data_IF_053961467183
#
_entry.id   IF_053961467183
#
_cell.length_a   1.000
_cell.length_b   1.000
_cell.length_c   1.000
_cell.angle_alpha   90.00
_cell.angle_beta   90.00
_cell.angle_gamma   90.00
#
_symmetry.space_group_name_H-M   'P 1'
#
loop_
_entity.id
_entity.type
_entity.pdbx_description
1 polymer ?
#
# COMPACT_ATOMS: atom_id res chain seq x y z
N UNK A 1 -36.57 -39.71 -0.96
CA UNK A 1 -35.26 -39.90 -1.47
C UNK A 1 -34.37 -39.06 -0.11
N UNK A 2 -34.34 -40.05 1.06
CA UNK A 2 -32.91 -39.64 2.25
C UNK A 2 -31.84 -39.94 1.74
N UNK A 3 -31.38 -38.57 1.54
CA UNK A 3 -29.23 -39.10 1.60
C UNK A 3 -29.41 -39.64 2.92
N UNK A 4 -28.83 -40.93 2.48
CA UNK A 4 -28.37 -42.08 3.82
C UNK A 4 -26.79 -41.13 4.19
N UNK A 5 -27.30 -40.32 5.59
CA UNK A 5 -25.74 -39.62 6.47
C UNK A 5 -25.04 -40.98 6.43
N UNK A 6 -24.05 -41.16 5.85
CA UNK A 6 -22.57 -41.88 6.36
C UNK A 6 -22.03 -41.99 7.45
N UNK A 7 -21.90 -42.79 8.37
CA UNK A 7 -21.40 -42.39 9.99
C UNK A 7 -19.47 -42.16 9.76
N UNK A 8 -19.41 -40.67 10.06
CA UNK A 8 -18.35 -39.77 9.88
C UNK A 8 -17.87 -41.03 10.98
N UNK A 9 -16.60 -41.91 11.27
CA UNK A 9 -15.71 -41.95 11.66
C UNK A 9 -15.05 -41.30 12.99
N UNK A 10 -15.26 -41.15 14.27
CA UNK A 10 -15.04 -40.08 14.59
C UNK A 10 -13.35 -39.98 15.37
N UNK A 11 -12.60 -41.09 15.06
CA UNK A 11 -11.05 -41.05 15.35
C UNK A 11 -9.86 -40.86 14.46
N UNK A 12 -10.30 -40.40 13.70
CA UNK A 12 -9.73 -39.78 11.88
C UNK A 12 -9.74 -38.23 11.22
N UNK A 13 -10.55 -37.87 12.40
CA UNK A 13 -10.16 -36.31 11.65
C UNK A 13 -9.58 -35.52 12.32
N UNK A 14 -8.53 -34.76 10.98
CA UNK A 14 -7.42 -33.89 11.61
C UNK A 14 -7.80 -32.85 12.35
N UNK A 15 -6.82 -32.28 13.37
CA UNK A 15 -7.37 -30.80 14.13
C UNK A 15 -7.76 -30.08 13.34
N UNK A 16 -7.20 -29.69 12.12
CA UNK A 16 -7.61 -29.15 11.61
C UNK A 16 -9.17 -29.15 10.73
N UNK A 17 -9.94 -29.74 10.71
CA UNK A 17 -10.75 -30.66 10.36
C UNK A 17 -11.89 -30.06 11.24
N UNK A 18 -11.93 -30.70 12.63
CA UNK A 18 -12.14 -30.67 13.94
C UNK A 18 -12.41 -28.98 14.43
N UNK A 19 -11.40 -27.97 14.10
CA UNK A 19 -11.45 -26.91 14.46
C UNK A 19 -12.60 -26.09 13.31
N UNK A 20 -12.52 -26.62 12.09
CA UNK A 20 -13.55 -26.15 11.28
C UNK A 20 -14.76 -26.30 11.23
N UNK A 21 -15.37 -28.00 12.07
CA UNK A 21 -16.18 -28.31 12.65
C UNK A 21 -16.97 -27.19 13.52
N UNK A 22 -16.14 -27.00 14.73
CA UNK A 22 -16.24 -26.16 15.59
C UNK A 22 -16.49 -24.84 15.37
N UNK A 23 -15.68 -24.30 14.05
CA UNK A 23 -16.21 -22.97 13.51
C UNK A 23 -17.49 -22.45 12.71
N UNK A 24 -17.74 -23.94 12.43
CA UNK A 24 -19.09 -24.18 11.35
C UNK A 24 -20.19 -24.22 12.74
N UNK A 25 -20.24 -24.50 13.61
CA UNK A 25 -21.26 -25.14 14.39
C UNK A 25 -21.32 -23.50 15.51
N UNK A 26 -20.52 -22.69 14.68
CA UNK A 26 -20.50 -21.29 16.25
C UNK A 26 -21.12 -20.56 14.81
N UNK A 27 -20.54 -20.65 13.53
CA UNK A 27 -21.09 -19.95 12.16
C UNK A 27 -22.92 -19.97 12.49
N UNK A 28 -23.53 -21.21 12.60
CA UNK A 28 -24.58 -21.40 12.81
C UNK A 28 -25.47 -20.66 13.77
N UNK A 29 -25.43 -20.25 15.14
CA UNK A 29 -25.21 -19.82 16.01
C UNK A 29 -25.93 -18.05 15.93
N UNK A 30 -24.83 -17.88 14.96
CA UNK A 30 -24.56 -16.50 14.63
C UNK A 30 -25.80 -15.99 13.34
N UNK A 31 -25.94 -14.96 13.87
CA UNK A 31 -27.43 -13.94 13.09
C UNK A 31 -26.25 -13.34 11.75
N UNK A 32 -25.03 -12.76 11.99
CA UNK A 32 -24.24 -12.23 11.17
C UNK A 32 -22.73 -12.02 11.85
N UNK A 33 -21.90 -13.04 11.67
CA UNK A 33 -20.40 -13.04 11.51
C UNK A 33 -19.95 -12.40 10.51
N UNK A 34 -18.44 -11.49 11.12
CA UNK A 34 -17.68 -10.87 10.06
C UNK A 34 -16.06 -10.79 11.19
N UNK A 35 -15.32 -11.66 9.95
CA UNK A 35 -13.76 -11.81 10.20
C UNK A 35 -13.32 -10.73 9.36
N UNK A 36 -12.41 -10.06 9.73
CA UNK A 36 -11.39 -8.91 9.54
C UNK A 36 -10.05 -9.98 10.07
N UNK A 37 -9.17 -9.78 8.74
CA UNK A 37 -7.80 -10.57 8.14
C UNK A 37 -7.27 -9.13 7.75
N UNK A 38 -6.20 -8.66 8.59
CA UNK A 38 -5.57 -7.58 8.37
C UNK A 38 -4.17 -7.95 7.65
N UNK A 39 -3.42 -7.58 6.49
CA UNK A 39 -1.94 -7.57 6.58
C UNK A 39 -1.92 -8.98 5.58
N UNK A 40 -2.69 -9.30 4.88
CA UNK A 40 -2.79 -10.95 4.26
C UNK A 40 -1.43 -10.91 2.82
N UNK A 41 -0.83 -9.70 2.98
CA UNK A 41 0.77 -9.44 2.38
C UNK A 41 1.79 -10.24 3.14
N UNK A 42 1.52 -10.01 4.41
CA UNK A 42 2.64 -10.62 5.74
C UNK A 42 2.88 -12.33 5.23
N UNK A 43 1.65 -12.63 4.45
CA UNK A 43 1.82 -14.39 4.45
C UNK A 43 2.81 -14.69 2.80
N UNK A 44 3.22 -15.79 2.86
CA UNK A 44 3.67 -16.23 1.49
C UNK A 44 2.50 -16.61 0.70
N UNK A 45 2.88 -16.47 -0.78
CA UNK A 45 1.47 -16.84 -1.85
C UNK A 45 0.88 -18.14 -1.61
N UNK A 46 1.93 -19.39 -1.35
CA UNK A 46 1.60 -20.53 -0.93
C UNK A 46 0.21 -20.45 0.35
N UNK A 47 0.69 -19.63 1.82
CA UNK A 47 -0.07 -19.23 2.40
C UNK A 47 -1.21 -18.34 2.39
N UNK A 48 -1.09 -17.56 1.74
CA UNK A 48 -2.28 -16.94 0.92
C UNK A 48 -3.17 -17.89 0.34
N UNK A 49 -2.93 -18.61 -0.39
CA UNK A 49 -3.85 -19.53 -1.36
C UNK A 49 -4.86 -20.79 -0.73
N UNK A 50 -4.11 -21.01 0.54
CA UNK A 50 -4.37 -22.07 1.09
C UNK A 50 -5.31 -20.87 2.23
N UNK A 51 -5.02 -20.03 2.81
CA UNK A 51 -6.12 -19.03 3.74
C UNK A 51 -7.56 -18.68 2.73
N UNK A 52 -6.83 -17.98 1.93
CA UNK A 52 -8.30 -18.07 0.61
C UNK A 52 -9.12 -19.01 0.44
N UNK A 53 -8.47 -20.41 0.01
CA UNK A 53 -9.43 -21.68 0.13
C UNK A 53 -10.18 -21.41 1.53
N UNK A 54 -9.66 -21.79 2.91
CA UNK A 54 -10.13 -21.83 3.80
C UNK A 54 -11.60 -20.51 4.15
N UNK A 55 -11.01 -19.19 3.44
CA UNK A 55 -12.05 -18.81 3.92
C UNK A 55 -13.31 -18.29 3.13
N UNK A 56 -13.09 -19.02 1.85
CA UNK A 56 -13.88 -18.89 0.83
C UNK A 56 -15.27 -20.05 1.24
N UNK A 57 -14.60 -21.15 2.13
CA UNK A 57 -15.32 -22.41 2.78
C UNK A 57 -15.92 -21.62 4.07
N UNK A 58 -15.37 -20.83 4.82
CA UNK A 58 -16.18 -20.06 5.65
C UNK A 58 -17.73 -19.57 5.53
N UNK A 59 -16.88 -18.23 4.32
CA UNK A 59 -17.87 -17.45 3.64
C UNK A 59 -19.49 -18.38 3.11
N UNK A 60 -18.84 -19.61 2.38
CA UNK A 60 -20.21 -20.14 1.97
C UNK A 60 -21.34 -20.47 3.42
N UNK A 61 -20.22 -20.55 4.80
CA UNK A 61 -21.39 -20.81 5.65
C UNK A 61 -21.75 -19.38 6.16
N UNK A 62 -21.70 -18.61 5.48
CA UNK A 62 -22.50 -16.71 6.17
C UNK A 62 -21.62 -16.04 6.30
N UNK A 63 -19.95 -16.36 6.63
CA UNK A 63 -19.10 -15.35 7.21
C UNK A 63 -18.68 -14.26 6.16
N UNK A 64 -18.91 -12.81 6.86
CA UNK A 64 -18.17 -12.05 5.80
C UNK A 64 -16.72 -11.76 6.35
N UNK A 65 -16.03 -12.18 5.29
CA UNK A 65 -14.55 -11.53 5.28
C UNK A 65 -14.36 -10.43 4.53
N UNK A 66 -13.29 -9.64 5.61
CA UNK A 66 -12.80 -8.52 5.03
C UNK A 66 -11.20 -8.73 5.24
N UNK A 67 -10.44 -8.52 3.94
CA UNK A 67 -8.99 -8.30 3.76
C UNK A 67 -8.66 -7.24 4.08
N UNK A 68 -7.18 -7.05 3.89
CA UNK A 68 -6.28 -5.90 4.02
C UNK A 68 -5.19 -6.13 2.97
N UNK A 69 -4.78 -5.60 2.16
CA UNK A 69 -3.65 -5.87 1.44
C UNK A 69 -2.87 -4.31 1.05
N UNK A 70 -1.61 -4.22 1.29
CA UNK A 70 -1.03 -2.86 0.75
C UNK A 70 -0.86 -3.22 -0.75
N UNK A 71 -0.49 -4.38 -1.21
CA UNK A 71 -0.65 -4.78 -2.52
C UNK A 71 -1.57 -4.72 -3.11
N UNK A 72 -1.81 -3.71 -4.33
CA UNK A 72 -2.91 -3.67 -5.27
C UNK A 72 -3.18 -4.64 -5.95
N UNK A 73 -3.29 -5.74 -5.60
CA UNK A 73 -4.28 -7.10 -6.65
C UNK A 73 -4.91 -5.82 -8.25
N UNK A 74 -3.71 -6.44 -9.11
CA UNK A 74 -4.39 -5.98 -10.38
C UNK A 74 -5.77 -7.03 -10.94
N UNK A 75 -6.14 -7.24 -10.00
CA UNK A 75 -7.55 -8.05 -10.46
C UNK A 75 -8.44 -7.32 -11.17
N UNK A 76 -8.74 -7.52 -12.62
CA UNK A 76 -9.22 -6.71 -14.07
C UNK A 76 -10.22 -5.53 -13.43
N UNK A 77 -9.91 -4.50 -13.38
CA UNK A 77 -10.61 -3.69 -13.10
C UNK A 77 -12.35 -3.15 -13.68
N UNK A 78 -13.34 -3.57 -12.44
CA UNK A 78 -14.55 -3.79 -13.41
C UNK A 78 -15.10 -2.81 -14.45
N UNK A 79 -14.78 -2.92 -15.90
CA UNK A 79 -15.42 -2.29 -16.55
C UNK A 79 -16.32 -1.40 -16.12
N UNK A 80 -15.71 -0.12 -16.59
CA UNK A 80 -16.35 1.51 -16.69
C UNK A 80 -17.90 1.60 -16.16
N UNK A 81 -18.19 1.11 -14.76
CA UNK A 81 -20.05 0.56 -14.46
C UNK A 81 -20.18 2.06 -13.99
N UNK A 82 -21.66 2.32 -14.34
CA UNK A 82 -22.15 3.41 -14.08
C UNK A 82 -23.92 3.00 -13.39
N UNK A 83 -24.41 3.99 -12.95
CA UNK A 83 -25.30 3.56 -12.62
C UNK A 83 -26.49 3.71 -13.90
N UNK A 84 -27.35 3.11 -13.95
CA UNK A 84 -28.24 3.55 -15.58
C UNK A 84 -29.92 4.17 -15.00
N UNK A 85 -29.88 4.37 -13.34
CA UNK A 85 -31.31 5.39 -12.82
C UNK A 85 -30.78 7.15 -12.31
N UNK A 86 -29.29 6.99 -12.66
CA UNK A 86 -28.96 8.22 -11.96
C UNK A 86 -28.87 9.56 -13.07
N UNK A 87 -29.73 10.68 -12.97
CA UNK A 87 -30.02 11.33 -13.99
C UNK A 87 -28.70 12.80 -13.81
N UNK A 88 -27.86 12.43 -15.24
CA UNK A 88 -26.72 13.81 -14.84
C UNK A 88 -25.05 13.58 -14.40
N UNK A 89 -24.64 14.49 -13.88
CA UNK A 89 -23.07 14.59 -13.52
C UNK A 89 -22.86 13.52 -12.19
N UNK A 90 -23.82 12.96 -12.08
CA UNK A 90 -23.90 11.95 -10.60
C UNK A 90 -23.18 10.51 -11.11
N UNK A 91 -23.05 10.94 -12.45
CA UNK A 91 -22.35 9.26 -12.82
C UNK A 91 -21.01 8.96 -12.83
N UNK A 92 -20.69 8.87 -11.28
CA UNK A 92 -19.32 8.49 -11.25
C UNK A 92 -19.23 6.69 -11.09
N UNK A 93 -18.10 6.13 -11.56
CA UNK A 93 -17.68 4.76 -11.46
C UNK A 93 -18.35 4.25 -10.18
N UNK A 94 -18.60 3.02 -10.13
CA UNK A 94 -19.51 2.38 -9.08
C UNK A 94 -18.44 1.03 -8.60
N UNK A 95 -17.78 0.93 -8.02
CA UNK A 95 -17.14 0.35 -7.47
C UNK A 95 -18.12 -0.82 -6.44
N UNK A 96 -19.17 -0.55 -6.16
CA UNK A 96 -20.08 -1.36 -5.41
C UNK A 96 -21.51 -0.91 -6.35
N UNK A 97 -22.04 -2.64 -6.88
CA UNK A 97 -23.27 -1.79 -7.58
C UNK A 97 -24.04 -3.10 -7.55
N UNK A 98 -25.23 -3.30 -8.31
CA UNK A 98 -26.24 -4.54 -8.49
C UNK A 98 -26.65 -4.35 -10.07
N UNK A 99 -26.95 -5.45 -10.88
CA UNK A 99 -27.03 -6.12 -11.81
C UNK A 99 -28.53 -6.55 -11.78
N UNK A 100 -29.40 -6.06 -12.83
CA UNK A 100 -30.54 -6.87 -12.76
C UNK A 100 -30.63 -8.45 -13.80
N UNK A 101 -30.79 -9.66 -12.63
CA UNK A 101 -30.53 -10.75 -12.79
C UNK A 101 -31.31 -11.63 -13.92
N UNK A 102 -32.55 -10.89 -13.59
CA UNK A 102 -34.20 -10.81 -14.72
C UNK A 102 -33.51 -10.75 -16.11
N UNK A 103 -32.80 -9.65 -16.54
CA UNK A 103 -32.34 -9.49 -18.01
C UNK A 103 -31.02 -10.22 -18.11
N UNK A 104 -30.38 -10.10 -16.99
CA UNK A 104 -29.20 -10.79 -16.97
C UNK A 104 -29.52 -12.61 -17.73
N UNK A 105 -30.25 -13.12 -17.46
CA UNK A 105 -30.87 -14.80 -17.99
C UNK A 105 -31.56 -14.28 -19.19
N UNK A 106 -31.78 -13.54 -20.00
CA UNK A 106 -32.84 -13.33 -21.75
C UNK A 106 -31.80 -13.10 -22.58
N UNK A 107 -30.15 -13.25 -21.95
CA UNK A 107 -28.66 -13.93 -23.50
C UNK A 107 -28.33 -12.57 -23.73
N UNK A 108 -28.84 -11.19 -22.92
CA UNK A 108 -28.64 -9.68 -23.14
C UNK A 108 -26.85 -9.89 -22.34
N UNK A 109 -25.69 -9.40 -23.31
CA UNK A 109 -24.59 -9.06 -23.20
C UNK A 109 -24.77 -8.68 -21.93
N UNK A 110 -23.46 -9.51 -20.77
CA UNK A 110 -23.23 -8.60 -19.32
C UNK A 110 -23.12 -7.05 -19.43
N UNK A 111 -22.24 -6.18 -19.98
CA UNK A 111 -22.40 -5.11 -20.38
C UNK A 111 -23.57 -4.00 -20.60
N UNK A 112 -24.74 -4.83 -21.11
CA UNK A 112 -25.87 -4.26 -21.14
C UNK A 112 -27.04 -4.01 -20.42
N UNK A 113 -26.39 -4.60 -19.39
CA UNK A 113 -27.52 -5.26 -18.22
C UNK A 113 -27.63 -4.06 -17.29
N UNK A 114 -29.31 -3.58 -17.09
CA UNK A 114 -29.48 -2.43 -16.01
C UNK A 114 -28.81 -2.05 -14.54
N UNK A 115 -28.06 -1.73 -14.13
CA UNK A 115 -27.27 -2.14 -13.13
C UNK A 115 -27.78 0.02 -12.62
N UNK A 116 -27.35 -0.27 -10.68
CA UNK A 116 -27.93 0.51 -10.07
C UNK A 116 -27.01 0.71 -9.00
N UNK A 117 -26.86 2.08 -8.41
CA UNK A 117 -26.04 1.85 -7.30
C UNK A 117 -26.74 2.23 -6.13
N UNK A 118 -25.73 1.85 -4.64
CA UNK A 118 -26.87 1.80 -3.69
C UNK A 118 -27.99 2.35 -3.52
N UNK A 119 -27.53 3.63 -3.63
CA UNK A 119 -28.45 4.62 -3.44
C UNK A 119 -30.13 4.47 -4.17
N UNK A 120 -29.84 4.35 -5.18
CA UNK A 120 -31.25 3.61 -6.53
C UNK A 120 -31.36 2.37 -6.02
N UNK A 121 -30.64 0.99 -5.73
CA UNK A 121 -31.38 0.12 -5.30
C UNK A 121 -32.20 0.35 -3.96
N UNK A 122 -31.54 1.04 -2.71
CA UNK A 122 -32.22 1.14 -1.61
C UNK A 122 -33.44 2.03 -1.44
N UNK A 123 -33.58 3.47 -2.61
CA UNK A 123 -35.22 3.68 -3.34
C UNK A 123 -35.57 2.30 -4.25
N UNK A 124 -35.45 1.91 -4.88
CA UNK A 124 -35.84 0.76 -5.30
C UNK A 124 -36.56 0.92 -6.96
N UNK A 125 -35.38 1.81 -7.02
CA UNK A 125 -35.74 1.87 -8.44
C UNK A 125 -35.55 0.71 -9.55
N UNK A 126 -36.82 0.95 -10.47
CA UNK A 126 -37.44 -0.17 -11.18
C UNK A 126 -36.33 -0.65 -12.75
N UNK A 127 -35.58 -1.80 -13.00
CA UNK A 127 -35.23 -2.01 -14.33
C UNK A 127 -35.77 -0.92 -15.01
N UNK A 128 -35.10 -0.26 -16.49
CA UNK A 128 -35.38 0.23 -17.32
C UNK A 128 -35.84 -0.79 -18.36
N UNK A 129 -35.99 -1.71 -17.96
CA UNK A 129 -36.07 -2.86 -19.32
C UNK A 129 -37.48 -3.18 -18.84
N UNK A 130 -36.73 -4.04 -17.79
CA UNK A 130 -38.36 -4.93 -17.05
C UNK A 130 -38.97 -4.47 -16.47
N UNK A 131 -39.18 -3.29 -15.88
CA UNK A 131 -39.37 -3.00 -14.74
C UNK A 131 -39.44 -3.19 -13.64
N UNK A 132 -39.00 -4.59 -13.28
CA UNK A 132 -38.73 -5.16 -12.19
C UNK A 132 -37.69 -4.63 -10.57
N UNK A 133 -38.29 -3.93 -9.70
CA UNK A 133 -37.43 -3.76 -8.84
C UNK A 133 -36.32 -4.14 -7.73
N UNK A 134 -37.33 -6.06 -7.80
CA UNK A 134 -36.51 -6.27 -6.62
C UNK A 134 -35.61 -7.49 -7.24
N UNK A 135 -35.64 -7.55 -8.29
CA UNK A 135 -34.69 -8.53 -9.28
C UNK A 135 -32.76 -8.17 -9.24
N UNK A 136 -32.58 -7.30 -7.88
CA UNK A 136 -31.18 -7.02 -8.34
C UNK A 136 -29.85 -7.63 -7.48
N UNK A 137 -29.28 -7.63 -8.15
CA UNK A 137 -28.23 -8.89 -7.41
C UNK A 137 -27.02 -8.19 -7.39
N UNK A 138 -25.45 -8.77 -6.24
CA UNK A 138 -24.03 -8.29 -6.58
C UNK A 138 -23.92 -9.41 -7.65
N UNK A 139 -23.39 -8.77 -8.59
CA UNK A 139 -23.11 -10.06 -9.30
C UNK A 139 -21.51 -10.06 -9.39
N UNK A 140 -20.86 -10.30 -8.19
CA UNK A 140 -19.77 -10.30 -7.64
C UNK A 140 -19.51 -11.12 -6.22
N UNK A 141 -18.40 -11.90 -6.30
CA UNK A 141 -18.46 -12.36 -5.05
C UNK A 141 -17.21 -12.17 -4.21
N UNK A 142 -16.45 -11.19 -4.50
CA UNK A 142 -15.34 -10.07 -4.02
C UNK A 142 -15.63 -9.00 -4.08
N UNK A 143 -15.75 -7.88 -3.50
CA UNK A 143 -15.16 -6.78 -3.61
C UNK A 143 -13.91 -6.23 -3.10
N UNK A 144 -13.25 -5.61 -4.11
CA UNK A 144 -11.91 -4.77 -3.89
C UNK A 144 -12.33 -3.72 -3.52
N UNK A 145 -12.02 -3.23 -2.22
CA UNK A 145 -12.45 -1.06 -2.28
C UNK A 145 -11.03 -1.06 -1.85
N UNK A 146 -10.93 0.03 -2.53
CA UNK A 146 -9.43 1.24 -2.66
C UNK A 146 -9.83 2.29 -1.45
N UNK A 147 -8.87 2.00 -0.34
CA UNK A 147 -8.97 3.05 0.91
C UNK A 147 -8.24 4.04 0.61
N UNK A 148 -8.58 4.68 -0.54
CA UNK A 148 -7.98 6.28 -0.66
C UNK A 148 -8.71 7.40 -0.73
N UNK A 149 -8.39 8.44 -0.73
CA UNK A 149 -8.46 9.44 -0.25
C UNK A 149 -9.86 10.14 -0.76
N UNK A 150 -10.60 9.84 -2.09
CA UNK A 150 -11.99 9.64 -2.55
C UNK A 150 -12.86 8.65 -1.04
N UNK A 151 -12.27 7.83 -1.33
CA UNK A 151 -13.35 6.71 -0.02
C UNK A 151 -13.51 7.44 1.36
N UNK A 152 -12.12 7.70 1.98
CA UNK A 152 -11.86 8.27 3.05
C UNK A 152 -11.47 9.89 2.99
N UNK A 153 -12.18 10.93 2.90
CA UNK A 153 -11.52 12.17 3.53
C UNK A 153 -10.32 12.35 4.22
N UNK A 154 -8.99 12.54 3.93
CA UNK A 154 -7.77 12.34 4.83
C UNK A 154 -8.08 13.58 5.58
N UNK A 155 -8.62 14.87 5.23
CA UNK A 155 -8.20 15.75 5.88
C UNK A 155 -9.88 15.76 6.66
N UNK A 156 -10.77 15.59 6.64
CA UNK A 156 -11.90 15.01 7.79
C UNK A 156 -10.89 14.05 8.66
N UNK A 157 -10.17 13.35 8.19
CA UNK A 157 -9.67 12.27 9.20
C UNK A 157 -9.08 12.97 9.90
N UNK A 158 -7.97 13.78 9.75
CA UNK A 158 -7.13 14.72 10.51
C UNK A 158 -7.50 15.57 11.42
N UNK A 159 -8.73 16.11 10.43
CA UNK A 159 -9.47 17.05 11.41
C UNK A 159 -9.57 16.33 13.12
N UNK A 160 -10.19 15.04 12.80
CA UNK A 160 -11.18 14.49 13.73
C UNK A 160 -10.32 14.09 14.75
N UNK A 161 -9.32 13.36 14.18
CA UNK A 161 -8.06 12.99 15.17
C UNK A 161 -7.14 14.96 16.07
N UNK A 162 -6.93 15.52 15.13
CA UNK A 162 -6.67 16.83 15.82
C UNK A 162 -7.74 17.07 16.85
N UNK A 163 -8.79 17.21 16.61
CA UNK A 163 -9.81 17.65 17.35
C UNK A 163 -10.35 17.19 18.70
N UNK A 164 -10.12 15.43 18.75
CA UNK A 164 -9.88 14.59 19.44
C UNK A 164 -8.78 14.33 20.32
N UNK A 165 -7.63 14.95 20.20
CA UNK A 165 -6.44 15.24 21.13
C UNK A 165 -6.74 16.09 21.67
N UNK A 166 -6.99 17.15 20.90
CA UNK A 166 -6.46 19.04 21.41
C UNK A 166 -7.86 19.67 21.85
N UNK A 167 -9.09 18.85 21.58
CA UNK A 167 -10.62 19.16 21.89
C UNK A 167 -10.89 20.78 20.72
N UNK A 168 -12.45 21.34 20.74
CA UNK A 168 -12.24 22.02 19.69
C UNK A 168 -11.66 22.85 19.31
N UNK A 169 -11.21 22.48 17.97
CA UNK A 169 -10.34 23.53 17.32
C UNK A 169 -10.97 24.01 16.04
N UNK A 170 -12.60 24.02 15.61
CA UNK A 170 -13.33 24.78 14.95
C UNK A 170 -13.31 24.03 13.70
N UNK A 171 -12.18 22.60 13.74
CA UNK A 171 -12.69 21.82 12.26
C UNK A 171 -13.66 20.97 11.98
N UNK A 172 -14.44 21.05 12.55
CA UNK A 172 -16.15 20.84 12.45
C UNK A 172 -16.05 19.25 12.16
N UNK A 173 -15.30 18.57 13.03
CA UNK A 173 -15.69 16.63 13.00
C UNK A 173 -16.80 16.62 13.53
N UNK A 174 -17.56 15.44 13.06
CA UNK A 174 -18.73 14.76 13.61
C UNK A 174 -18.77 14.63 14.86
N UNK A 175 -17.66 14.49 15.90
CA UNK A 175 -17.83 13.43 17.10
C UNK A 175 -18.02 14.19 18.08
N UNK A 176 -18.92 14.27 19.08
CA UNK A 176 -18.74 15.07 20.39
C UNK A 176 -19.23 13.82 21.22
N UNK A 177 -19.18 13.76 22.32
CA UNK A 177 -18.45 15.43 23.23
C UNK A 177 -16.68 14.92 22.78
N UNK A 178 -15.93 16.06 22.79
CA UNK A 178 -14.51 17.09 22.24
C UNK A 178 -14.20 16.64 23.48
N UNK A 179 -13.16 16.53 23.82
CA UNK A 179 -12.65 16.84 25.16
C UNK A 179 -11.93 18.21 25.39
N UNK A 180 -11.39 18.36 26.66
CA UNK A 180 -10.83 19.64 27.06
C UNK A 180 -9.91 20.17 26.66
N UNK A 181 -9.40 21.62 26.10
CA UNK A 181 -8.28 21.89 25.18
C UNK A 181 -6.94 21.52 25.62
N UNK A 182 -5.72 20.86 24.92
CA UNK A 182 -5.29 20.81 25.94
C UNK A 182 -4.27 21.86 25.50
N UNK A 183 -2.49 21.71 25.73
CA UNK A 183 -1.63 23.04 25.76
C UNK A 183 -1.92 23.55 24.42
N UNK A 184 -1.45 22.64 23.49
CA UNK A 184 -1.42 22.81 21.79
C UNK A 184 -3.05 23.50 21.50
N UNK A 185 -3.93 22.53 21.71
CA UNK A 185 -5.20 23.10 21.19
C UNK A 185 -5.77 24.54 21.33
N UNK A 186 -5.16 25.08 23.05
CA UNK A 186 -5.06 26.34 23.26
C UNK A 186 -4.40 27.70 22.21
N UNK A 187 -3.20 26.90 22.06
CA UNK A 187 -2.22 27.96 21.29
C UNK A 187 -2.50 28.02 20.04
N UNK A 188 -3.30 26.74 19.38
CA UNK A 188 -3.84 26.42 18.31
C UNK A 188 -5.05 27.55 17.92
N UNK A 189 -6.21 27.05 19.33
CA UNK A 189 -7.64 28.04 18.96
C UNK A 189 -7.08 29.30 18.84
N UNK A 190 -6.36 29.96 19.08
CA UNK A 190 -6.19 31.79 19.29
C UNK A 190 -6.50 32.40 18.22
N UNK A 191 -7.42 32.83 17.65
CA UNK A 191 -7.93 33.89 16.67
C UNK A 191 -7.06 33.98 15.54
N UNK A 192 -5.52 34.68 15.68
CA UNK A 192 -4.78 34.54 14.55
C UNK A 192 -4.08 33.31 13.55
N UNK A 193 -5.05 32.33 14.55
CA UNK A 193 -3.99 30.33 14.00
C UNK A 193 -5.11 30.25 13.37
N UNK A 194 -6.53 30.66 12.81
CA UNK A 194 -7.27 29.94 12.21
C UNK A 194 -7.12 29.10 11.23
N UNK A 195 -6.62 30.40 10.00
CA UNK A 195 -5.75 29.62 8.56
C UNK A 195 -4.33 28.60 9.01
N UNK A 196 -3.78 28.86 9.98
CA UNK A 196 -2.77 28.01 10.14
C UNK A 196 -3.24 26.70 10.72
N UNK A 197 -4.34 26.57 11.40
CA UNK A 197 -4.58 24.93 11.41
C UNK A 197 -5.22 24.92 9.66
N UNK A 198 -5.49 25.12 9.18
CA UNK A 198 -5.94 24.92 7.50
C UNK A 198 -4.61 24.46 6.57
N UNK A 199 -3.86 25.32 7.16
CA UNK A 199 -2.63 25.09 6.74
C UNK A 199 -1.49 23.77 7.23
N UNK A 200 -1.83 23.68 8.44
CA UNK A 200 -1.62 22.16 8.94
C UNK A 200 -2.01 21.34 8.80
N UNK A 201 -3.33 21.22 8.53
CA UNK A 201 -3.83 19.70 8.02
C UNK A 201 -3.44 19.54 6.44
N UNK A 202 -3.75 20.88 5.61
CA UNK A 202 -3.20 20.55 4.19
C UNK A 202 -2.07 19.99 3.91
N UNK A 203 -1.23 20.55 4.84
CA UNK A 203 0.38 20.29 4.82
C UNK A 203 0.38 18.37 5.34
N UNK A 204 -0.41 18.37 6.53
CA UNK A 204 -0.15 16.81 7.08
C UNK A 204 -0.39 16.01 5.48
N UNK A 205 -1.86 16.15 4.87
CA UNK A 205 -2.71 15.66 4.10
C UNK A 205 -1.59 15.38 2.69
N UNK A 206 -0.78 16.82 2.38
CA UNK A 206 0.16 16.38 1.26
C UNK A 206 1.45 15.54 1.63
N UNK A 207 1.51 15.71 2.67
CA UNK A 207 3.15 14.86 3.20
C UNK A 207 2.39 13.49 3.82
N UNK A 208 1.01 12.80 3.96
CA UNK A 208 0.86 11.99 3.80
C UNK A 208 0.43 11.06 2.38
N UNK A 209 0.06 11.69 1.39
CA UNK A 209 0.05 11.51 -0.06
C UNK A 209 -0.51 10.16 0.03
N UNK A 210 -2.68 10.44 0.99
CA UNK A 210 -3.57 9.97 0.91
C UNK A 210 -3.64 8.82 1.47
N UNK A 211 -1.95 8.60 2.61
CA UNK A 211 -1.75 7.46 3.43
C UNK A 211 -2.25 7.83 4.99
N UNK A 212 -3.69 7.06 5.40
CA UNK A 212 -3.85 6.99 6.68
C UNK A 212 -2.56 6.77 7.49
N UNK A 213 -1.74 5.78 7.28
CA UNK A 213 -0.96 5.49 8.82
C UNK A 213 0.23 6.69 8.52
N UNK A 214 0.48 6.86 7.27
CA UNK A 214 1.61 8.31 7.57
C UNK A 214 0.71 9.56 8.09
N UNK A 215 -0.28 9.77 7.41
CA UNK A 215 -1.17 10.89 8.70
C UNK A 215 -0.95 11.06 10.18
N UNK A 216 -1.36 9.45 10.54
CA UNK A 216 -1.37 9.41 12.16
C UNK A 216 0.61 9.92 12.56
N UNK A 217 1.22 8.91 11.73
CA UNK A 217 2.93 9.18 12.30
C UNK A 217 2.98 10.61 12.58
N UNK A 218 2.05 11.48 11.35
CA UNK A 218 2.65 12.66 11.56
C UNK A 218 2.02 13.14 12.36
N UNK A 219 0.59 12.99 12.62
CA UNK A 219 -0.10 13.15 14.07
C UNK A 219 0.65 13.03 15.42
N UNK A 220 1.15 12.12 15.67
CA UNK A 220 1.80 11.26 16.93
C UNK A 220 3.08 12.33 17.00
N UNK A 221 4.01 12.51 15.78
CA UNK A 221 4.86 14.06 16.20
C UNK A 221 3.97 15.31 16.89
N UNK A 222 2.99 15.68 16.05
CA UNK A 222 2.51 16.56 16.58
C UNK A 222 1.84 16.85 17.79
N UNK A 223 0.63 16.27 18.21
CA UNK A 223 0.49 15.27 20.11
C UNK A 223 1.57 15.99 20.95
N UNK A 224 3.02 15.15 20.73
CA UNK A 224 3.71 15.81 21.36
C UNK A 224 4.72 17.41 21.33
N UNK A 225 3.94 17.88 20.64
CA UNK A 225 4.24 19.18 20.30
C UNK A 225 3.23 20.22 21.55
N UNK A 226 3.50 21.16 22.15
CA UNK A 226 3.12 21.86 23.42
C UNK A 226 2.94 23.50 22.44
N UNK A 227 3.03 23.76 21.59
CA UNK A 227 3.18 25.28 21.22
C UNK A 227 2.80 25.08 19.53
N UNK A 228 1.83 26.15 18.98
CA UNK A 228 1.28 26.23 17.80
C UNK A 228 2.53 26.74 16.74
N UNK A 229 3.28 27.41 17.09
CA UNK A 229 4.74 28.10 16.56
C UNK A 229 5.30 26.55 16.19
N UNK A 230 5.67 25.52 17.29
CA UNK A 230 7.03 24.39 16.49
C UNK A 230 5.74 23.31 15.78
N UNK A 231 4.35 23.41 15.67
CA UNK A 231 3.55 23.15 14.99
C UNK A 231 3.25 23.58 13.56
N UNK A 232 3.72 24.79 13.58
CA UNK A 232 3.72 25.39 12.18
C UNK A 232 4.75 25.66 11.40
N UNK A 233 6.09 25.57 12.25
CA UNK A 233 7.58 25.66 11.91
C UNK A 233 7.39 24.99 10.58
N UNK A 234 8.42 25.21 9.64
CA UNK A 234 8.61 23.76 8.46
C UNK A 234 9.58 23.09 8.93
N UNK A 235 9.40 21.99 7.92
CA UNK A 235 9.70 21.06 8.29
C UNK A 235 11.21 20.77 8.01
N UNK A 236 12.23 20.21 9.16
CA UNK A 236 13.34 20.07 8.87
C UNK A 236 13.29 18.97 7.47
N UNK A 237 14.43 19.35 6.77
CA UNK A 237 14.93 18.53 5.57
C UNK A 237 15.18 16.71 5.74
N UNK A 238 15.03 16.56 6.38
CA UNK A 238 15.07 14.90 7.19
C UNK A 238 13.84 14.50 7.78
N UNK A 239 13.44 13.09 7.65
CA UNK A 239 12.29 12.13 7.72
C UNK A 239 12.02 11.99 9.12
N UNK A 240 11.12 12.64 9.43
CA UNK A 240 10.93 12.19 11.32
C UNK A 240 11.21 10.77 11.89
N UNK A 241 11.70 10.54 13.35
CA UNK A 241 12.31 9.21 13.27
C UNK A 241 11.05 8.00 13.26
N UNK A 242 10.07 8.27 13.81
CA UNK A 242 8.88 7.67 13.43
C UNK A 242 8.63 7.35 12.71
N UNK A 243 8.56 7.83 11.21
CA UNK A 243 8.35 7.41 9.96
C UNK A 243 9.72 6.41 9.32
N UNK A 244 10.80 6.87 9.59
CA UNK A 244 11.92 6.06 9.31
C UNK A 244 11.89 4.57 10.11
N UNK A 245 11.26 5.08 11.60
CA UNK A 245 10.93 3.49 11.74
C UNK A 245 10.07 2.57 11.11
N UNK A 246 9.38 3.25 11.31
CA UNK A 246 7.80 2.54 10.36
C UNK A 246 7.91 2.04 9.18
N UNK A 247 9.39 2.77 7.83
CA UNK A 247 10.03 2.24 7.30
C UNK A 247 10.98 0.86 7.32
N UNK A 248 11.70 1.21 8.45
CA UNK A 248 12.53 -0.04 9.02
C UNK A 248 12.03 -0.79 9.27
N UNK A 249 10.67 -0.89 10.32
CA UNK A 249 10.39 -2.11 10.23
C UNK A 249 9.15 -3.09 8.96
N UNK A 250 9.09 -2.21 8.15
CA UNK A 250 8.83 -2.89 7.07
C UNK A 250 9.69 -3.72 6.05
N UNK A 251 10.97 -3.04 5.93
CA UNK A 251 11.97 -3.67 5.02
C UNK A 251 12.44 -4.69 5.72
N UNK A 252 12.26 -5.14 7.20
CA UNK A 252 13.19 -5.80 8.44
C UNK A 252 11.52 -7.14 7.65
N UNK A 253 10.51 -6.53 7.41
CA UNK A 253 9.63 -7.58 7.03
C UNK A 253 10.18 -8.54 5.98
N UNK A 254 10.59 -7.54 4.49
CA UNK A 254 11.35 -7.92 3.60
C UNK A 254 12.22 -8.72 3.56
N UNK A 255 13.23 -8.27 4.75
CA UNK A 255 14.26 -9.52 5.03
C UNK A 255 14.14 -10.66 5.56
N UNK A 256 12.84 -10.95 6.12
CA UNK A 256 12.30 -12.75 6.52
C UNK A 256 12.00 -13.16 5.48
N UNK A 257 11.56 -12.52 4.60
CA UNK A 257 11.04 -13.67 3.04
C UNK A 257 12.53 -14.75 3.23
N UNK A 258 11.91 -15.64 2.21
CA UNK A 258 12.81 -16.36 1.40
C UNK A 258 13.62 -15.94 0.83
N UNK A 259 15.25 -16.02 0.71
CA UNK A 259 16.25 -15.71 0.44
C UNK A 259 16.16 -15.09 -1.15
N UNK A 260 14.96 -15.24 -2.69
CA UNK A 260 14.91 -15.64 -3.39
C UNK A 260 13.73 -14.12 -3.29
N UNK A 261 13.10 -14.03 -2.63
CA UNK A 261 12.05 -12.77 -2.73
C UNK A 261 13.14 -11.97 -2.16
N UNK A 262 13.25 -12.28 -0.95
CA UNK A 262 14.15 -10.96 -0.07
C UNK A 262 15.12 -10.24 -0.88
N UNK A 263 15.72 -10.88 -2.38
CA UNK A 263 16.81 -10.41 -3.12
C UNK A 263 16.00 -9.69 -3.84
N UNK A 264 14.92 -10.13 -4.67
CA UNK A 264 14.29 -9.58 -5.46
C UNK A 264 13.29 -8.44 -4.40
N UNK A 265 13.17 -8.71 -3.58
CA UNK A 265 12.16 -7.28 -3.09
C UNK A 265 12.88 -6.40 -3.20
N UNK A 266 14.21 -6.18 -2.30
CA UNK A 266 15.13 -5.37 -2.09
C UNK A 266 15.57 -4.69 -3.48
N UNK A 267 15.80 -5.36 -4.40
CA UNK A 267 16.25 -5.18 -5.48
C UNK A 267 15.61 -4.00 -6.66
N UNK A 268 14.30 -4.61 -6.47
CA UNK A 268 13.28 -3.94 -7.24
C UNK A 268 13.19 -2.88 -6.60
N UNK A 269 12.91 -2.50 -4.96
CA UNK A 269 12.33 -1.40 -4.70
C UNK A 269 13.62 -0.17 -4.71
N UNK A 270 15.16 -0.82 -4.55
CA UNK A 270 16.07 -0.09 -4.83
C UNK A 270 16.07 0.53 -6.21
N UNK A 271 15.69 -0.39 -7.09
CA UNK A 271 15.30 0.18 -8.84
C UNK A 271 14.61 1.03 -8.73
N UNK A 272 13.65 1.21 -8.73
CA UNK A 272 12.34 1.64 -8.85
C UNK A 272 12.88 3.08 -8.04
N UNK A 273 13.41 3.05 -7.19
CA UNK A 273 14.23 4.36 -6.46
C UNK A 273 14.99 5.38 -6.89
N UNK A 274 15.31 4.66 -7.94
CA UNK A 274 16.52 5.07 -8.88
C UNK A 274 16.08 6.73 -10.27
N UNK A 275 14.96 6.03 -10.53
CA UNK A 275 13.82 6.99 -11.56
C UNK A 275 12.98 8.12 -10.78
N UNK A 276 12.51 8.98 -11.59
CA UNK A 276 11.42 9.76 -10.97
C UNK A 276 10.25 9.27 -10.00
N UNK A 277 10.12 9.90 -8.73
CA UNK A 277 8.89 9.49 -7.66
C UNK A 277 7.87 9.25 -8.82
N UNK A 278 7.22 10.17 -9.35
CA UNK A 278 6.17 10.73 -10.49
C UNK A 278 5.68 9.83 -11.26
N UNK A 279 6.95 10.07 -12.23
CA UNK A 279 7.31 9.14 -13.40
C UNK A 279 6.74 7.58 -13.09
N UNK A 280 7.70 7.03 -12.20
CA UNK A 280 8.06 5.44 -12.29
C UNK A 280 9.06 5.59 -12.86
N UNK A 281 8.80 3.81 -13.00
CA UNK A 281 10.01 3.01 -14.14
C UNK A 281 8.76 1.98 -14.99
N UNK A 282 8.77 1.47 -15.98
CA UNK A 282 7.90 0.36 -16.49
C UNK A 282 8.40 -1.15 -16.11
N UNK A 283 8.05 -2.16 -15.57
CA UNK A 283 8.47 -3.21 -14.88
C UNK A 283 9.25 -4.03 -15.72
N UNK A 284 9.01 -3.81 -17.19
CA UNK A 284 9.88 -4.12 -18.26
C UNK A 284 11.11 -4.15 -18.29
N UNK A 285 11.60 -2.69 -17.89
CA UNK A 285 12.80 -2.27 -17.72
C UNK A 285 13.39 -2.55 -15.98
N UNK A 286 12.54 -2.53 -15.40
CA UNK A 286 13.05 -3.13 -14.06
C UNK A 286 13.50 -4.48 -13.83
N UNK A 287 12.81 -5.79 -14.81
CA UNK A 287 13.16 -6.73 -14.82
C UNK A 287 14.50 -7.19 -15.95
N UNK A 288 14.39 -6.63 -16.62
CA UNK A 288 15.69 -6.14 -17.53
C UNK A 288 16.95 -5.82 -16.23
N UNK A 289 16.94 -4.32 -15.81
CA UNK A 289 17.98 -4.49 -14.98
C UNK A 289 18.65 -5.23 -13.52
N UNK A 290 17.01 -6.10 -12.98
CA UNK A 290 17.76 -7.35 -12.19
C UNK A 290 18.13 -8.48 -13.02
N UNK A 291 17.52 -8.63 -14.18
CA UNK A 291 18.25 -10.00 -14.64
C UNK A 291 20.24 -9.51 -15.29
N UNK A 292 20.43 -8.98 -15.40
CA UNK A 292 21.59 -8.03 -15.51
C UNK A 292 22.15 -8.35 -14.34
N UNK A 293 21.68 -8.20 -13.05
CA UNK A 293 22.15 -7.99 -11.90
C UNK A 293 23.28 -8.99 -11.57
N UNK A 294 24.29 -9.26 -11.11
CA UNK A 294 24.77 -10.33 -10.68
C UNK A 294 23.84 -10.87 -9.18
N UNK A 295 24.38 -12.11 -9.45
CA UNK A 295 23.47 -12.91 -8.28
C UNK A 295 24.13 -12.75 -7.16
N UNK A 296 23.89 -12.00 -5.87
CA UNK A 296 24.03 -11.49 -4.46
C UNK A 296 24.57 -12.56 -4.11
N UNK A 297 26.07 -13.19 -4.15
CA UNK A 297 26.72 -14.25 -4.04
C UNK A 297 26.64 -14.01 -1.60
N UNK A 298 26.02 -15.47 -1.64
CA UNK A 298 25.65 -14.89 -0.55
C UNK A 298 26.58 -14.78 0.65
N UNK A 299 26.52 -13.47 0.87
CA UNK A 299 27.50 -12.81 2.03
C UNK A 299 27.37 -13.51 3.34
N UNK A 300 28.41 -14.40 3.65
CA UNK A 300 28.29 -15.43 4.78
C UNK A 300 27.08 -15.57 5.56
N UNK A 301 26.10 -16.09 5.42
CA UNK A 301 24.99 -16.57 6.49
C UNK A 301 26.34 -17.67 7.50
N UNK A 302 26.20 -18.29 8.49
CA UNK A 302 27.60 -18.62 8.71
C UNK A 302 26.64 -20.09 8.91
N UNK A 303 27.65 -20.80 8.43
CA UNK A 303 26.98 -22.48 7.54
C UNK A 303 26.02 -23.28 8.91
N UNK A 304 24.46 -23.06 8.42
CA UNK A 304 23.83 -23.95 9.22
C UNK A 304 23.65 -25.92 8.41
N UNK A 305 24.57 -26.35 9.08
CA UNK A 305 24.61 -27.65 8.53
C UNK A 305 22.88 -28.16 8.46
N UNK A 306 22.66 -28.64 6.73
CA UNK A 306 21.65 -29.19 6.99
C UNK A 306 22.29 -30.53 5.37
N UNK A 307 21.87 -31.68 5.83
CA UNK A 307 22.17 -32.71 5.06
C UNK A 307 20.85 -32.87 3.97
N UNK A 308 21.16 -33.26 2.93
CA UNK A 308 20.01 -34.13 2.23
C UNK A 308 20.37 -33.90 0.74
N UNK A 309 20.54 -34.92 -0.14
CA UNK A 309 20.41 -34.65 -1.30
C UNK A 309 18.69 -34.82 -2.66
N UNK A 310 18.94 -33.75 -3.35
CA UNK A 310 17.19 -34.15 -3.51
C UNK A 310 17.75 -34.24 -4.63
N UNK A 311 16.38 -34.84 -5.37
CA UNK A 311 16.15 -36.17 -7.08
C UNK A 311 15.96 -35.04 -8.08
N UNK A 312 16.98 -35.20 -9.41
CA UNK A 312 16.30 -34.08 -10.19
C UNK A 312 14.54 -34.45 -11.17
N UNK A 313 13.75 -33.35 -11.26
CA UNK A 313 12.56 -34.14 -12.07
C UNK A 313 12.34 -33.17 -13.08
N UNK A 314 12.08 -34.34 -14.29
CA UNK A 314 12.00 -34.15 -15.77
C UNK A 314 11.32 -32.81 -16.32
N UNK A 315 11.76 -32.17 -17.23
CA UNK A 315 11.57 -31.71 -17.76
C UNK A 315 9.63 -31.91 -19.15
N UNK A 316 8.43 -31.15 -18.81
CA UNK A 316 7.73 -31.72 -20.22
C UNK A 316 7.44 -30.33 -20.42
N UNK A 317 7.73 -30.29 -21.72
CA UNK A 317 7.24 -30.12 -23.03
C UNK A 317 5.45 -29.75 -23.08
N UNK A 318 5.46 -28.30 -23.47
CA UNK A 318 4.01 -27.68 -23.39
C UNK A 318 3.43 -27.53 -25.02
N UNK A 319 2.30 -27.60 -25.15
CA UNK A 319 2.10 -27.27 -27.06
C UNK A 319 0.94 -25.94 -26.40
N UNK A 320 1.28 -25.14 -27.45
CA UNK A 320 0.72 -23.72 -27.81
C UNK A 320 -0.83 -23.95 -28.10
N UNK A 321 -1.58 -23.99 -27.59
CA UNK A 321 -3.32 -23.01 -27.93
C UNK A 321 -2.92 -21.71 -27.90
N UNK A 322 -2.95 -20.79 -29.21
CA UNK A 322 -3.46 -19.56 -29.15
C UNK A 322 -4.68 -18.89 -29.54
N UNK A 323 -5.04 -18.16 -29.15
CA UNK A 323 -6.20 -17.57 -29.46
C UNK A 323 -7.78 -17.47 -28.23
N UNK A 324 -6.85 -16.76 -26.82
CA UNK A 324 -7.96 -16.20 -26.30
C UNK A 324 -7.19 -14.85 -25.41
N UNK A 325 -7.53 -13.53 -25.88
CA UNK A 325 -7.15 -12.51 -25.15
C UNK A 325 -5.70 -12.66 -24.02
N UNK A 326 -5.30 -10.84 -24.74
CA UNK A 326 -3.78 -10.25 -24.32
C UNK A 326 -3.81 -9.97 -22.67
N UNK A 327 -4.56 -10.87 -21.75
CA UNK A 327 -3.89 -10.79 -20.58
C UNK A 327 -2.68 -11.84 -19.92
N UNK A 328 -1.48 -11.61 -20.48
CA UNK A 328 -0.54 -11.91 -20.07
C UNK A 328 -0.24 -11.11 -18.91
N UNK A 329 -1.07 -11.10 -17.60
CA UNK A 329 -0.63 -11.04 -16.42
C UNK A 329 1.21 -11.35 -15.60
N UNK A 330 1.70 -10.17 -16.30
CA UNK A 330 3.09 -10.57 -16.02
C UNK A 330 3.30 -11.19 -14.31
N UNK A 331 3.33 -12.82 -14.82
CA UNK A 331 3.67 -13.47 -13.38
C UNK A 331 5.02 -12.57 -12.85
N UNK A 332 5.89 -12.08 -13.33
CA UNK A 332 7.13 -11.38 -12.97
C UNK A 332 7.03 -9.75 -11.70
N UNK A 333 5.37 -9.08 -12.30
CA UNK A 333 5.35 -7.87 -11.63
C UNK A 333 4.82 -8.03 -10.77
N UNK A 334 3.31 -9.15 -10.90
CA UNK A 334 3.00 -9.52 -9.46
C UNK A 334 3.95 -10.42 -8.38
N UNK A 335 5.06 -11.02 -8.89
CA UNK A 335 6.14 -11.67 -8.21
C UNK A 335 7.01 -10.32 -7.47
N UNK A 336 7.08 -9.14 -8.17
CA UNK A 336 7.72 -8.34 -7.57
C UNK A 336 7.05 -7.53 -6.63
N UNK A 337 5.48 -7.36 -7.17
CA UNK A 337 4.82 -6.36 -6.03
C UNK A 337 4.70 -6.78 -4.05
N UNK A 338 4.95 -8.28 -4.48
CA UNK A 338 4.69 -9.55 -3.66
C UNK A 338 5.91 -9.11 -2.71
N UNK A 339 6.84 -8.96 -3.37
CA UNK A 339 8.42 -9.27 -2.74
C UNK A 339 8.77 -8.05 -1.79
N UNK A 340 8.02 -6.82 -2.96
CA UNK A 340 7.84 -5.44 -1.96
C UNK A 340 7.20 -5.49 -0.75
N UNK A 341 6.09 -6.19 -0.77
CA UNK A 341 5.44 -6.17 0.64
C UNK A 341 4.70 -5.46 0.28
N UNK A 342 4.29 -4.50 -0.47
CA UNK A 342 3.17 -3.54 -0.64
C UNK A 342 4.30 -1.64 -0.39
N UNK A 343 5.65 -1.67 -0.74
CA UNK A 343 6.28 -0.73 -0.57
C UNK A 343 5.91 -0.19 -2.06
N UNK A 344 5.87 -1.01 -3.39
CA UNK A 344 5.72 -0.44 -4.36
C UNK A 344 4.57 -0.70 -5.24
N UNK A 345 3.73 0.49 -5.90
CA UNK A 345 2.71 0.53 -6.58
C UNK A 345 2.39 0.37 -7.96
N UNK A 346 1.36 0.10 -8.84
CA UNK A 346 1.58 0.27 -10.33
C UNK A 346 0.95 1.45 -10.34
N UNK A 347 1.39 2.20 -11.50
CA UNK A 347 0.50 3.40 -12.03
C UNK A 347 -0.76 2.74 -12.84
N UNK A 348 -2.03 3.69 -12.80
CA UNK A 348 -3.24 2.99 -13.51
C UNK A 348 -3.39 3.28 -15.15
N UNK A 349 -2.12 3.70 -15.51
CA UNK A 349 -1.77 4.17 -16.82
C UNK A 349 -1.30 2.65 -17.87
N UNK A 350 -1.76 2.45 -19.06
CA UNK A 350 -1.20 1.40 -20.35
C UNK A 350 -0.05 0.68 -19.82
N UNK A 351 1.03 1.46 -19.40
CA UNK A 351 2.39 0.82 -19.13
C UNK A 351 2.68 0.75 -17.90
N UNK A 352 1.60 0.70 -16.85
CA UNK A 352 1.77 0.42 -15.27
C UNK A 352 3.27 0.86 -14.90
N UNK A 353 3.29 2.15 -14.99
CA UNK A 353 4.61 2.15 -14.16
C UNK A 353 4.67 1.56 -12.95
N UNK A 354 6.00 1.03 -12.34
CA UNK A 354 6.22 0.56 -11.12
C UNK A 354 6.70 1.62 -10.20
N UNK A 355 5.89 2.27 -9.22
CA UNK A 355 6.63 3.53 -8.34
C UNK A 355 7.07 3.28 -6.74
N UNK A 356 7.79 4.00 -6.15
CA UNK A 356 7.64 4.13 -4.51
C UNK A 356 6.01 4.33 -4.01
N UNK A 357 5.48 3.60 -3.40
CA UNK A 357 4.11 3.59 -2.78
C UNK A 357 3.76 5.30 -2.26
N UNK A 358 4.53 6.22 -1.75
CA UNK A 358 4.73 7.62 -1.12
C UNK A 358 5.97 8.40 -1.56
N UNK A 359 6.06 9.85 -1.15
CA UNK A 359 6.98 9.96 -1.81
C UNK A 359 8.11 10.01 -0.71
N UNK A 360 7.28 9.94 0.73
CA UNK A 360 8.53 10.17 2.16
C UNK A 360 9.26 8.51 1.90
N UNK A 361 8.42 7.45 1.36
CA UNK A 361 9.73 6.04 0.89
C UNK A 361 10.53 6.32 0.02
N UNK A 362 9.97 6.83 -1.18
CA UNK A 362 11.05 7.56 -2.07
C UNK A 362 12.41 7.85 -1.59
N UNK A 363 12.12 8.90 -0.89
CA UNK A 363 12.90 9.79 -0.12
C UNK A 363 13.97 8.99 0.92
N UNK A 364 13.21 8.26 1.53
CA UNK A 364 13.90 7.14 2.70
C UNK A 364 14.82 6.68 2.11
N UNK A 365 14.45 5.59 0.93
CA UNK A 365 15.55 4.87 0.10
C UNK A 365 16.60 5.65 -0.95
N UNK A 366 16.51 6.90 -1.43
CA UNK A 366 17.27 8.13 -2.01
C UNK A 366 18.36 8.67 -0.66
N UNK A 367 18.32 8.41 -0.03
CA UNK A 367 18.86 8.95 1.07
C UNK A 367 19.68 7.86 1.79
N UNK A 368 19.29 6.62 1.48
CA UNK A 368 20.36 5.49 2.35
C UNK A 368 19.97 5.47 3.69
N UNK A 369 18.89 5.30 4.43
CA UNK A 369 18.61 5.17 5.18
C UNK A 369 18.82 3.64 5.92
N UNK A 370 18.39 3.01 4.86
CA UNK A 370 18.54 1.68 4.99
C UNK A 370 19.98 1.07 4.32
N UNK A 371 20.98 0.61 4.88
CA UNK A 371 22.10 -0.09 4.60
C UNK A 371 21.64 -1.39 3.05
N UNK A 372 20.69 -2.05 3.80
CA UNK A 372 20.53 -2.91 2.76
C UNK A 372 19.75 -2.76 1.52
N UNK A 373 18.99 -1.78 1.16
CA UNK A 373 18.72 -0.98 0.05
C UNK A 373 19.87 -0.39 -0.86
N UNK A 374 20.71 0.29 0.14
CA UNK A 374 21.86 1.08 -0.57
C UNK A 374 22.59 -0.15 -1.04
N UNK A 375 22.90 -1.43 -0.27
CA UNK A 375 24.13 -2.36 -1.21
C UNK A 375 23.15 -2.99 -2.17
N UNK A 376 21.83 -3.28 -2.09
CA UNK A 376 21.33 -3.62 -3.30
C UNK A 376 21.15 -2.56 -4.52
N UNK A 377 21.27 -1.63 -4.16
CA UNK A 377 21.30 -0.48 -5.05
C UNK A 377 22.46 -0.04 -5.95
N UNK A 378 24.08 -1.05 -5.20
CA UNK A 378 25.36 -0.87 -5.89
C UNK A 378 25.17 -1.87 -6.55
N UNK A 379 24.38 -3.24 -6.79
CA UNK A 379 24.36 -4.24 -7.40
C UNK A 379 23.76 -4.36 -8.98
N UNK A 380 22.77 -2.63 -8.75
CA UNK A 380 22.04 -3.10 -9.95
C UNK A 380 22.89 -2.20 -11.39
N UNK A 381 22.57 -2.82 -12.36
CA UNK A 381 23.05 -2.24 -13.76
C UNK A 381 22.37 -2.00 -14.87
N UNK A 382 22.20 -0.75 -15.10
CA UNK A 382 21.62 0.51 -15.64
C UNK A 382 22.09 0.54 -16.74
N UNK A 383 23.01 -0.14 -17.42
CA UNK A 383 23.94 -0.36 -18.54
C UNK A 383 22.78 -0.71 -19.50
N UNK A 384 22.51 0.27 -20.92
CA UNK A 384 21.88 0.09 -21.79
C UNK A 384 20.39 0.52 -21.45
N UNK A 385 20.35 0.95 -20.27
CA UNK A 385 18.76 1.22 -20.47
C UNK A 385 18.46 2.81 -20.89
N UNK A 386 17.77 3.28 -21.70
CA UNK A 386 17.78 4.37 -22.45
C UNK A 386 17.14 5.55 -21.46
N UNK A 387 17.71 6.88 -21.16
CA UNK A 387 17.80 7.55 -20.12
C UNK A 387 15.57 8.05 -20.23
N UNK A 388 15.32 7.88 -21.42
CA UNK A 388 13.54 8.47 -21.44
C UNK A 388 12.76 7.30 -20.81
N UNK A 389 13.16 5.61 -20.83
CA UNK A 389 12.55 4.88 -20.28
C UNK A 389 12.64 5.45 -18.40
N UNK A 390 13.53 5.55 -17.95
CA UNK A 390 13.62 6.31 -16.64
C UNK A 390 12.72 7.44 -16.47
N UNK A 391 12.03 8.09 -17.19
CA UNK A 391 11.15 8.73 -16.63
C UNK A 391 12.02 10.39 -16.48
N UNK A 392 12.96 10.50 -17.00
CA UNK A 392 13.85 11.64 -17.10
C UNK A 392 13.34 12.54 -18.69
N UNK A 393 12.21 13.47 -17.63
CA UNK A 393 12.18 14.74 -18.80
C UNK A 393 12.78 15.54 -18.61
N UNK A 394 14.07 15.28 -19.68
CA UNK A 394 15.06 16.09 -20.34
C UNK A 394 15.33 17.55 -20.01
N UNK A 395 15.66 17.94 -18.45
CA UNK A 395 15.64 19.14 -17.47
C UNK A 395 16.04 18.77 -15.91
N UNK A 396 17.58 19.06 -15.91
CA UNK A 396 17.72 19.06 -14.61
C UNK A 396 19.46 18.58 -14.38
N UNK A 397 20.47 19.79 -14.65
CA UNK A 397 21.65 19.96 -14.22
C UNK A 397 22.47 18.73 -13.15
N UNK A 398 23.53 18.03 -13.92
CA UNK A 398 24.56 17.78 -13.70
C UNK A 398 25.04 19.24 -11.70
N UNK A 399 24.36 18.57 -10.56
CA UNK A 399 25.24 19.34 -9.48
C UNK A 399 26.63 19.06 -9.63
N UNK A 400 27.23 19.62 -10.17
CA UNK A 400 28.83 19.57 -10.42
C UNK A 400 29.62 19.95 -8.84
N UNK A 401 29.87 19.01 -8.56
CA UNK A 401 31.34 18.49 -7.82
C UNK A 401 32.20 18.89 -8.26
N UNK A 402 32.40 20.70 -8.42
CA UNK A 402 33.16 21.58 -8.20
C UNK A 402 34.92 21.42 -8.05
N UNK A 403 35.57 20.72 -8.40
CA UNK A 403 36.95 20.02 -7.91
C UNK A 403 37.62 21.31 -8.17
N UNK A 404 38.03 22.04 -7.05
CA UNK A 404 39.31 23.59 -6.94
C UNK A 404 40.43 23.11 -6.93
N UNK A 405 41.04 24.23 -8.20
CA UNK A 405 42.76 23.68 -8.70
C UNK A 405 42.55 24.97 -8.24
N UNK A 406 44.25 25.49 -7.93
CA UNK A 406 44.93 26.05 -7.56
C UNK A 406 45.58 27.79 -8.66
N UNK A 407 44.99 28.97 -7.93
CA UNK A 407 44.80 29.93 -8.42
C UNK A 407 45.18 31.54 -7.72
N UNK A 408 46.87 31.57 -7.34
CA UNK A 408 46.97 32.77 -6.57
C UNK A 408 46.47 34.12 -6.98
N UNK A 409 45.88 35.02 -6.38
CA UNK A 409 46.41 36.21 -6.47
C UNK A 409 45.61 37.51 -6.03
N UNK A 410 45.65 38.62 -5.27
CA UNK A 410 45.02 40.01 -4.89
C UNK A 410 44.13 40.61 -3.29
N UNK A 411 44.89 40.75 -2.58
CA UNK A 411 44.45 41.71 -1.68
C UNK A 411 43.04 41.82 -1.28
N UNK A 412 42.37 42.52 -0.34
CA UNK A 412 42.51 43.39 0.32
C UNK A 412 40.45 43.61 0.86
N UNK A 413 40.93 43.81 2.21
CA UNK A 413 39.60 44.89 2.79
C UNK A 413 38.58 44.00 3.22
N UNK A 414 37.88 43.58 4.25
CA UNK A 414 36.80 44.14 4.96
C UNK A 414 35.89 43.45 5.78
N UNK A 415 35.57 42.96 6.38
CA UNK A 415 34.01 42.01 6.68
C UNK A 415 34.59 41.04 8.44
N UNK A 416 34.27 41.98 8.97
CA UNK A 416 33.60 40.60 10.77
C UNK A 416 33.12 39.59 10.27
N UNK A 417 33.62 38.64 10.62
CA UNK A 417 32.59 37.43 10.97
C UNK A 417 32.82 36.49 12.08
N UNK A 418 31.72 36.28 12.60
CA UNK A 418 31.76 35.48 13.82
C UNK A 418 31.99 34.14 13.24
N UNK A 419 33.13 33.12 14.03
CA UNK A 419 33.17 32.28 14.31
C UNK A 419 32.38 31.66 15.01
N UNK A 420 31.75 29.73 14.58
CA UNK A 420 31.16 29.59 15.52
C UNK A 420 30.90 27.74 14.77
N UNK A 421 32.17 27.11 15.03
CA UNK A 421 32.37 25.71 15.21
C UNK A 421 30.97 24.69 14.60
N UNK A 422 31.86 23.89 13.29
CA UNK A 422 31.50 22.99 12.76
C UNK A 422 31.91 21.72 13.67
N UNK A 423 30.56 21.17 14.25
CA UNK A 423 30.97 20.12 15.34
C UNK A 423 31.12 18.68 14.59
N UNK A 424 31.81 17.81 14.81
CA UNK A 424 32.12 16.65 13.86
C UNK A 424 30.71 15.84 14.77
N UNK A 425 29.93 14.91 13.55
CA UNK A 425 28.77 13.88 13.67
C UNK A 425 29.94 12.69 14.60
N UNK A 426 30.32 12.39 15.57
CA UNK A 426 31.03 11.25 16.00
C UNK A 426 29.67 10.35 16.73
N UNK A 427 29.75 9.20 16.25
CA UNK A 427 28.62 8.31 15.83
C UNK A 427 28.64 8.12 17.34
N UNK A 428 28.13 7.86 18.88
CA UNK A 428 28.31 6.99 20.31
C UNK A 428 27.11 6.22 19.93
N UNK A 429 27.46 4.89 19.88
CA UNK A 429 26.56 3.49 20.35
C UNK A 429 25.87 3.72 21.72
N UNK A 430 25.08 3.89 22.10
CA UNK A 430 24.27 3.90 23.53
C UNK A 430 23.55 2.20 23.59
N UNK A 431 24.04 1.27 24.41
CA UNK A 431 23.58 0.17 24.91
C UNK A 431 22.04 0.90 25.67
N UNK A 432 21.00 0.21 25.34
CA UNK A 432 19.59 0.38 26.08
C UNK A 432 18.99 -0.88 26.30
N UNK A 433 19.52 -1.49 27.90
CA UNK A 433 19.27 -3.32 28.40
C UNK A 433 17.59 -2.57 28.71
N UNK A 434 17.01 -3.31 27.82
CA UNK A 434 15.46 -3.40 28.49
C UNK A 434 15.54 -4.52 29.27
N UNK A 435 14.95 -4.17 30.32
CA UNK A 435 14.47 -4.84 31.84
C UNK A 435 13.22 -5.19 31.58
N UNK A 436 12.80 -6.78 31.27
CA UNK A 436 11.15 -6.93 31.33
C UNK A 436 11.16 -7.08 33.17
#
# INVERSE_FOLDING_TARGET
MTAAECPINPETTSPLQQLRNALFSRLDELDRAFLIVDDIDSFSTAECLLLERELSLLSAQGLKVLMTSRIRYVKTVPVNTFCDSCSGSESSYLDIYWKCSHCQGTGVKSDIVHTLCRRCKETRKPCGRCGHTENFVEPYTQVELRLDDKTLSLGQFISRDLELEHGDLGLQSTKEPKPPRSKLGRSLSDVPNKEAIEQLQERISQQADGNIALALLRLGNLHKLQTAEAALSPLADVLPSNIVAFFHAGIDNIKRQPAAERDLGLKVIAAVARCDFLAGIPYEVVHRVIRKSPKTLRTHLPARIQSAPAVPTTTRTETEDLVALSHLTHHSLEEMLYAARGFLVTGGSSRQPLRAYCEAFYTYVQEDYNEALAESRSHLDFGGVNPEELGGSGGGQERGRGTLADGKGGRNSGGTSLRGLAGRCRRTHIHREIVC
#
